data_IF_958021932708
#
_entry.id   IF_958021932708
#
_cell.length_a   1.000
_cell.length_b   1.000
_cell.length_c   1.000
_cell.angle_alpha   90.00
_cell.angle_beta   90.00
_cell.angle_gamma   90.00
#
_symmetry.space_group_name_H-M   'P 1'
#
loop_
_entity.id
_entity.type
_entity.pdbx_description
1 polymer ?
#
# COMPACT_ATOMS: atom_id res chain seq x y z
N UNK A 1 -7.80 -37.71 11.63
CA UNK A 1 -8.08 -36.40 11.81
C UNK A 1 -7.32 -35.15 11.03
N UNK A 2 -8.01 -34.57 10.28
CA UNK A 2 -7.11 -33.48 9.25
C UNK A 2 -7.16 -32.46 10.51
N UNK A 3 -6.08 -31.44 10.57
CA UNK A 3 -5.72 -30.51 11.37
C UNK A 3 -6.28 -29.28 10.42
N UNK A 4 -7.67 -28.47 10.51
CA UNK A 4 -8.01 -27.97 10.34
C UNK A 4 -6.68 -26.28 10.29
N UNK A 5 -6.53 -25.91 9.50
CA UNK A 5 -5.12 -25.00 9.31
C UNK A 5 -5.67 -23.45 9.61
N UNK A 6 -5.98 -23.16 10.44
CA UNK A 6 -6.33 -21.99 11.16
C UNK A 6 -6.40 -20.77 10.14
N UNK A 7 -7.61 -20.62 9.11
CA UNK A 7 -7.31 -19.72 7.68
C UNK A 7 -6.34 -18.58 8.25
N UNK A 8 -5.09 -18.42 7.64
CA UNK A 8 -3.78 -17.17 8.10
C UNK A 8 -4.26 -15.99 7.19
N UNK A 9 -5.21 -15.15 7.60
CA UNK A 9 -5.55 -13.76 6.86
C UNK A 9 -3.81 -13.61 6.19
N UNK A 10 -3.78 -13.42 5.00
CA UNK A 10 -2.61 -13.15 4.54
C UNK A 10 -3.39 -11.93 3.69
N UNK A 11 -2.40 -10.32 4.10
CA UNK A 11 -1.80 -9.30 3.65
C UNK A 11 -1.08 -9.54 2.54
N UNK A 12 -1.23 -8.33 1.50
CA UNK A 12 0.38 -8.07 1.28
C UNK A 12 0.43 -6.31 1.30
N UNK A 13 1.53 -6.07 1.82
CA UNK A 13 2.20 -4.49 2.04
C UNK A 13 2.93 -3.86 0.94
N UNK A 14 2.35 -3.15 0.09
CA UNK A 14 3.14 -2.39 -0.97
C UNK A 14 3.34 -1.16 -0.74
N UNK A 15 5.15 -1.16 -0.40
CA UNK A 15 5.36 -0.36 0.10
C UNK A 15 6.54 0.72 -1.20
N UNK A 16 5.82 1.90 -1.50
CA UNK A 16 6.67 2.79 -2.16
C UNK A 16 7.36 4.05 -1.28
N UNK A 17 8.63 5.07 -2.18
CA UNK A 17 8.98 6.01 -2.04
C UNK A 17 7.94 6.60 -1.84
N UNK A 18 6.72 6.67 -2.73
CA UNK A 18 5.84 7.37 -3.00
C UNK A 18 6.14 8.95 -3.91
N UNK A 19 4.71 9.43 -4.24
CA UNK A 19 5.22 10.77 -5.33
C UNK A 19 4.21 12.00 -4.72
N UNK A 20 4.32 13.00 -4.94
CA UNK A 20 3.18 14.09 -4.93
C UNK A 20 2.79 14.71 -6.14
N UNK A 21 2.72 13.51 -6.97
CA UNK A 21 2.53 13.89 -9.07
C UNK A 21 1.69 12.95 -8.76
N UNK A 22 0.53 13.42 -9.18
CA UNK A 22 -0.96 12.28 -9.09
C UNK A 22 -0.87 11.41 -10.40
N UNK A 23 0.01 11.93 -11.75
CA UNK A 23 -0.10 11.64 -13.05
C UNK A 23 1.03 10.56 -12.99
N UNK A 24 2.57 10.62 -12.47
CA UNK A 24 3.16 9.40 -11.51
C UNK A 24 2.57 8.51 -11.06
N UNK A 25 1.62 8.60 -9.78
CA UNK A 25 1.51 7.85 -8.92
C UNK A 25 0.24 7.02 -10.14
N UNK A 26 -0.56 7.63 -11.02
CA UNK A 26 -1.33 6.69 -11.92
C UNK A 26 -0.98 5.83 -12.54
N UNK A 27 0.43 6.09 -12.96
CA UNK A 27 1.52 5.52 -13.70
C UNK A 27 2.45 4.47 -13.28
N UNK A 28 2.49 4.48 -12.49
CA UNK A 28 3.90 3.72 -11.86
C UNK A 28 2.81 2.69 -10.63
N UNK A 29 2.89 3.67 -9.53
CA UNK A 29 2.09 2.46 -8.27
C UNK A 29 1.14 2.30 -8.30
N UNK A 30 0.13 2.93 -8.77
CA UNK A 30 -1.49 2.32 -9.23
C UNK A 30 -1.22 0.92 -10.35
N UNK A 31 -0.81 0.81 -11.13
CA UNK A 31 -0.48 0.10 -11.79
C UNK A 31 -0.06 -0.90 -11.25
N UNK A 32 1.14 -0.86 -10.52
CA UNK A 32 1.51 -2.00 -9.87
C UNK A 32 1.36 -2.71 -8.74
N UNK A 33 0.19 -1.20 -7.78
CA UNK A 33 -0.15 -2.06 -6.70
C UNK A 33 -1.58 -2.72 -7.79
N UNK A 34 -2.27 -2.22 -8.61
CA UNK A 34 -3.43 -3.02 -9.47
C UNK A 34 -2.64 -4.30 -10.24
N UNK A 35 -1.54 -4.88 -10.37
CA UNK A 35 -0.85 -6.33 -10.84
C UNK A 35 -0.46 -7.04 -9.86
N UNK A 36 -0.71 -6.60 -8.67
CA UNK A 36 -0.71 -7.15 -7.09
C UNK A 36 -2.13 -7.64 -7.21
N UNK A 37 -3.55 -7.02 -7.40
CA UNK A 37 -4.43 -7.33 -7.01
C UNK A 37 -5.14 -8.28 -8.06
N UNK A 38 -4.72 -8.30 -8.89
CA UNK A 38 -4.72 -9.25 -10.24
C UNK A 38 -3.81 -10.80 -9.69
N UNK A 39 -2.48 -10.50 -9.60
CA UNK A 39 -1.64 -11.63 -9.20
C UNK A 39 -2.62 -11.91 -7.68
N UNK A 40 -2.73 -11.38 -7.15
CA UNK A 40 -3.39 -12.27 -5.51
C UNK A 40 -4.56 -11.58 -5.02
N UNK A 41 -5.68 -11.96 -5.80
CA UNK A 41 -6.89 -11.54 -5.83
C UNK A 41 -8.07 -11.37 -4.22
N UNK A 42 -7.09 -13.24 -3.29
CA UNK A 42 -7.28 -13.53 -2.23
C UNK A 42 -6.70 -13.03 -1.59
N UNK A 43 -6.26 -11.72 -1.68
CA UNK A 43 -5.51 -11.00 -0.64
C UNK A 43 -5.76 -9.42 -0.21
N UNK A 44 -5.63 -8.86 1.19
CA UNK A 44 -5.77 -7.67 0.92
C UNK A 44 -4.73 -7.26 0.72
N UNK A 45 -4.86 -5.92 -0.11
CA UNK A 45 -3.73 -5.16 -0.88
C UNK A 45 -3.70 -3.92 -0.19
N UNK A 46 -2.24 -3.68 0.79
CA UNK A 46 -2.44 -2.94 1.59
C UNK A 46 -1.10 -1.53 1.10
N UNK A 47 -0.84 -0.56 1.21
CA UNK A 47 -0.26 0.52 0.80
C UNK A 47 0.81 1.53 1.90
N UNK A 48 1.58 1.73 1.25
CA UNK A 48 2.42 2.22 2.56
C UNK A 48 3.50 3.16 1.97
N UNK A 49 4.14 4.76 2.04
CA UNK A 49 5.02 5.51 1.73
C UNK A 49 6.33 5.44 2.49
N UNK A 50 7.82 5.72 2.45
CA UNK A 50 8.43 5.54 2.80
C UNK A 50 9.09 7.21 2.87
N UNK A 51 8.81 7.78 1.84
CA UNK A 51 9.72 9.01 2.16
C UNK A 51 8.54 10.22 2.79
N UNK A 52 9.28 10.30 4.20
CA UNK A 52 8.27 11.40 5.40
C UNK A 52 8.14 13.00 4.23
N UNK A 53 9.17 13.27 3.71
CA UNK A 53 8.59 14.67 2.61
C UNK A 53 7.78 14.48 2.04
N UNK A 54 7.41 13.20 1.19
CA UNK A 54 6.76 13.06 -0.04
C UNK A 54 4.93 13.74 0.93
N UNK A 55 4.89 12.54 1.96
CA UNK A 55 3.94 12.28 2.85
C UNK A 55 3.21 13.74 3.79
N UNK A 56 4.12 14.23 3.87
CA UNK A 56 3.80 15.96 4.09
C UNK A 56 3.80 16.88 3.23
N UNK A 57 3.84 16.40 2.09
CA UNK A 57 3.45 17.47 1.07
C UNK A 57 2.44 17.18 0.72
N UNK A 58 1.31 15.81 0.35
CA UNK A 58 0.49 15.32 0.42
C UNK A 58 -0.60 15.95 1.25
N UNK A 59 0.03 15.46 2.91
CA UNK A 59 -1.10 16.00 3.62
C UNK A 59 -1.42 17.68 3.24
N UNK A 60 -0.35 18.75 3.27
CA UNK A 60 -0.79 19.67 3.13
C UNK A 60 -1.43 20.00 1.81
N UNK A 61 -1.24 19.30 0.92
CA UNK A 61 -1.84 20.04 -0.32
C UNK A 61 -3.25 19.30 -0.75
N UNK A 62 -3.41 17.97 -0.22
CA UNK A 62 -4.32 17.60 -0.07
C UNK A 62 -5.37 17.21 1.00
N UNK A 63 -4.83 17.51 2.61
CA UNK A 63 -5.49 17.06 3.67
C UNK A 63 -5.77 15.70 4.65
N UNK A 64 -4.78 15.35 3.65
CA UNK A 64 -5.04 13.57 4.21
C UNK A 64 -3.36 13.10 4.16
N UNK A 65 -3.24 12.37 4.84
CA UNK A 65 -1.97 11.28 4.82
C UNK A 65 -1.90 10.14 4.39
N UNK A 66 -0.39 9.82 4.05
CA UNK A 66 -0.50 8.02 3.33
C UNK A 66 0.20 6.92 5.23
N UNK A 67 -0.17 6.33 5.47
CA UNK A 67 0.45 5.29 5.83
C UNK A 67 2.21 5.04 5.90
N UNK A 68 2.81 5.23 6.80
CA UNK A 68 4.33 5.00 6.82
C UNK A 68 4.45 3.73 7.18
N UNK A 69 5.64 2.68 6.72
CA UNK A 69 5.48 1.26 6.95
C UNK A 69 5.72 0.85 8.59
N UNK A 70 5.16 1.77 9.77
CA UNK A 70 5.52 1.19 11.13
C UNK A 70 3.50 1.45 10.88
N UNK A 71 2.99 2.70 10.85
CA UNK A 71 1.21 2.43 10.70
C UNK A 71 0.87 1.37 9.68
N UNK A 72 1.41 1.24 8.59
CA UNK A 72 1.02 -0.06 7.87
C UNK A 72 0.96 -1.44 8.46
N UNK A 73 1.86 -1.59 9.36
CA UNK A 73 1.95 -3.08 10.02
C UNK A 73 0.90 -3.06 11.57
N UNK A 74 0.86 -2.12 12.06
CA UNK A 74 0.13 -1.97 13.35
C UNK A 74 -1.63 -2.29 13.19
#
# INVERSE_FOLDING_TARGET
>A
MVKKMKEQRKGLLAVSLGTSCKDAEKKSINSIEHCFQEAFPERKIYRAFSSERIRSIIKERQGFDYPNIGMAME
#
